data_IF_860339707501
#
_entry.id   IF_860339707501
#
_cell.length_a   1.000
_cell.length_b   1.000
_cell.length_c   1.000
_cell.angle_alpha   90.00
_cell.angle_beta   90.00
_cell.angle_gamma   90.00
#
_symmetry.space_group_name_H-M   'P 1'
#
loop_
_entity.id
_entity.type
_entity.pdbx_description
1 polymer ?
#
# COMPACT_ATOMS: atom_id res chain seq x y z
N UNK A 1 10.61 7.99 6.34
CA UNK A 1 11.60 8.13 7.00
C UNK A 1 11.57 9.39 7.54
N UNK A 2 12.44 10.21 8.35
CA UNK A 2 12.78 11.00 8.61
C UNK A 2 13.25 12.35 7.58
N UNK A 3 12.01 12.92 7.78
CA UNK A 3 12.30 14.06 6.46
C UNK A 3 12.08 13.41 5.00
N UNK A 4 11.23 12.55 4.49
CA UNK A 4 10.52 12.17 3.80
C UNK A 4 8.83 12.42 4.07
N UNK A 5 8.14 13.20 2.20
CA UNK A 5 6.51 13.05 2.73
C UNK A 5 6.29 11.64 2.66
N UNK A 6 4.93 11.49 2.52
CA UNK A 6 4.32 10.36 2.58
C UNK A 6 3.82 9.64 0.94
N UNK A 7 4.17 10.57 0.14
CA UNK A 7 3.89 10.40 -1.04
C UNK A 7 5.14 9.87 -1.50
N UNK A 8 6.92 10.55 -0.80
CA UNK A 8 8.07 10.20 -0.98
C UNK A 8 8.14 8.78 -0.43
N UNK A 9 8.04 8.56 0.76
CA UNK A 9 7.62 7.02 1.43
C UNK A 9 6.85 6.21 0.04
N UNK A 10 5.11 6.60 0.00
CA UNK A 10 4.94 5.67 -0.77
C UNK A 10 5.29 4.96 -2.22
N UNK A 11 5.75 5.97 -2.68
CA UNK A 11 6.67 5.30 -4.26
C UNK A 11 7.67 4.47 -3.58
N UNK A 12 8.67 5.03 -2.81
CA UNK A 12 10.20 4.30 -2.02
C UNK A 12 9.58 2.61 -1.89
N UNK A 13 8.55 2.48 -1.05
CA UNK A 13 8.22 1.09 -0.14
C UNK A 13 7.50 0.65 -1.32
N UNK A 14 7.29 0.98 -2.77
CA UNK A 14 6.31 0.56 -4.00
C UNK A 14 7.71 -0.21 -4.75
N UNK A 15 8.84 0.55 -4.88
CA UNK A 15 9.44 0.04 -5.57
C UNK A 15 10.44 -1.10 -4.81
N UNK A 16 10.95 -1.01 -3.51
CA UNK A 16 11.38 -1.74 -2.09
C UNK A 16 10.59 -2.91 -2.23
N UNK A 17 9.35 -2.87 -2.01
CA UNK A 17 8.95 -4.29 -1.69
C UNK A 17 8.15 -4.98 -3.07
N UNK A 18 8.31 -4.80 -4.49
CA UNK A 18 7.74 -4.81 -5.29
C UNK A 18 8.63 -4.68 -6.53
N UNK A 19 9.66 -3.98 -6.29
CA UNK A 19 10.61 -3.99 -7.28
C UNK A 19 10.22 -3.16 -8.79
N UNK A 20 8.96 -2.23 -8.70
CA UNK A 20 8.46 -1.59 -9.51
C UNK A 20 8.45 0.46 -9.44
N UNK A 21 9.06 0.68 -10.38
CA UNK A 21 9.19 2.47 -10.60
C UNK A 21 7.59 2.23 -10.79
N UNK A 22 7.42 3.34 -10.11
CA UNK A 22 5.77 4.37 -10.08
C UNK A 22 5.73 6.11 -9.78
N UNK A 23 4.97 6.66 -10.51
CA UNK A 23 4.83 8.16 -10.79
C UNK A 23 3.27 8.06 -9.78
N UNK A 24 3.19 9.25 -8.94
CA UNK A 24 2.10 9.46 -8.41
C UNK A 24 1.41 9.97 -9.11
N UNK A 25 -0.31 9.21 -9.36
CA UNK A 25 -1.35 9.51 -10.17
C UNK A 25 -2.16 10.84 -8.48
N UNK A 26 -2.62 10.61 -7.93
CA UNK A 26 -3.56 10.95 -6.84
C UNK A 26 -3.45 10.44 -5.39
N UNK A 27 -4.00 11.32 -4.49
CA UNK A 27 -4.23 10.68 -2.85
C UNK A 27 -5.59 9.68 -3.33
N UNK A 28 -5.84 8.67 -2.16
CA UNK A 28 -6.99 7.70 -2.01
C UNK A 28 -7.32 8.16 -1.08
N UNK A 29 -6.82 7.24 0.04
CA UNK A 29 -7.91 7.57 1.60
C UNK A 29 -6.76 7.24 2.45
N UNK A 30 -7.08 7.66 3.73
CA UNK A 30 -6.38 7.35 4.97
C UNK A 30 -6.93 6.16 5.82
N UNK A 31 -6.38 4.87 5.79
CA UNK A 31 -6.75 4.47 6.88
C UNK A 31 -6.15 4.45 8.23
N UNK A 32 -6.81 4.57 9.65
CA UNK A 32 -6.27 4.62 10.45
C UNK A 32 -6.82 3.10 11.24
N UNK A 33 -6.02 2.73 12.29
CA UNK A 33 -6.28 1.79 13.30
C UNK A 33 -5.17 1.49 14.57
N UNK A 34 -5.75 0.67 15.57
CA UNK A 34 -4.55 0.24 16.34
C UNK A 34 -4.22 -0.50 16.56
N UNK A 35 -3.21 -1.66 16.67
CA UNK A 35 -2.50 -2.52 17.12
C UNK A 35 -1.99 -3.06 18.51
N UNK A 36 -1.86 -4.09 19.51
CA UNK A 36 -0.81 -4.09 19.90
C UNK A 36 0.36 -4.61 19.55
N UNK A 37 1.51 -3.89 19.49
CA UNK A 37 2.75 -4.24 19.10
C UNK A 37 3.41 -5.15 20.13
N UNK A 38 4.00 -6.48 19.67
CA UNK A 38 4.67 -7.14 20.99
C UNK A 38 5.92 -7.82 20.07
N UNK A 39 6.06 -7.31 18.99
CA UNK A 39 7.60 -7.27 18.68
C UNK A 39 8.36 -7.00 19.29
N UNK A 40 9.42 -8.09 19.41
CA UNK A 40 10.50 -7.58 20.40
C UNK A 40 10.32 -6.55 21.83
N UNK A 41 9.37 -6.64 22.57
CA UNK A 41 8.77 -5.78 23.28
C UNK A 41 8.53 -6.95 24.58
N UNK A 42 9.21 -6.53 26.06
CA UNK A 42 9.31 -7.48 26.82
C UNK A 42 7.37 -7.24 27.49
N UNK A 43 6.67 -6.16 27.03
CA UNK A 43 5.45 -5.80 27.35
C UNK A 43 4.89 -5.22 26.21
N UNK A 44 3.47 -6.00 25.77
CA UNK A 44 2.91 -5.03 24.86
C UNK A 44 2.26 -3.46 24.78
N UNK A 45 3.03 -3.24 23.58
CA UNK A 45 2.23 -1.50 23.68
C UNK A 45 1.33 -1.52 22.62
N UNK A 46 0.35 -0.74 22.93
CA UNK A 46 -0.90 -0.34 22.08
C UNK A 46 -0.03 0.75 21.05
N UNK A 47 -0.24 0.99 20.07
CA UNK A 47 0.06 1.47 18.61
C UNK A 47 -1.23 2.26 17.38
N UNK A 48 -1.12 3.14 17.75
CA UNK A 48 -1.67 3.87 16.41
C UNK A 48 -0.61 3.77 15.65
N UNK A 49 -1.57 3.81 13.93
CA UNK A 49 -1.01 3.73 12.98
C UNK A 49 -1.89 3.91 12.14
N UNK A 50 -1.39 5.14 11.21
CA UNK A 50 -1.73 6.22 10.10
C UNK A 50 -1.23 5.67 8.79
N UNK A 51 -1.90 5.13 7.70
CA UNK A 51 -1.46 4.64 6.62
C UNK A 51 -2.30 5.30 5.17
N UNK A 52 -1.35 6.37 4.18
CA UNK A 52 -1.97 6.85 3.22
C UNK A 52 -2.09 5.85 2.26
N UNK A 53 -3.20 6.03 1.27
CA UNK A 53 -2.77 5.36 0.47
C UNK A 53 -3.11 6.35 -0.41
N UNK A 54 -2.16 5.56 -1.85
CA UNK A 54 -2.05 6.67 -3.30
C UNK A 54 -2.59 5.84 -4.24
N UNK A 55 -2.67 6.21 -5.46
CA UNK A 55 -3.05 5.94 -6.72
C UNK A 55 -1.43 5.87 -7.51
N UNK A 56 -0.99 4.91 -7.69
CA UNK A 56 -0.07 5.16 -8.33
C UNK A 56 0.30 4.60 -10.12
N UNK A 57 1.07 5.05 -10.93
CA UNK A 57 1.35 4.36 -12.10
C UNK A 57 2.49 4.42 -12.36
N UNK A 58 2.41 2.54 -12.79
CA UNK A 58 3.88 1.97 -13.15
C UNK A 58 4.56 3.17 -14.18
N UNK A 59 6.07 3.18 -14.64
CA UNK A 59 6.76 3.50 -15.48
C UNK A 59 8.09 2.73 -15.45
N UNK A 60 8.43 2.05 -15.01
CA UNK A 60 9.09 0.74 -15.35
C UNK A 60 9.51 -0.56 -14.33
N UNK A 61 10.60 -0.82 -14.01
CA UNK A 61 10.91 -2.06 -13.09
C UNK A 61 10.63 -3.45 -13.51
N UNK A 62 10.44 -4.46 -12.66
CA UNK A 62 10.28 -5.47 -12.78
C UNK A 62 9.66 -5.92 -11.66
N UNK A 63 8.59 -6.78 -11.34
CA UNK A 63 8.43 -7.35 -10.40
C UNK A 63 8.84 -8.53 -9.31
N UNK A 64 9.23 -8.18 -8.81
CA UNK A 64 10.01 -8.55 -7.47
C UNK A 64 9.56 -8.89 -5.58
N UNK A 65 9.79 -10.51 -5.66
CA UNK A 65 9.35 -10.42 -4.03
C UNK A 65 10.82 -10.43 -3.43
N UNK A 66 12.10 -9.81 -3.70
CA UNK A 66 13.13 -9.81 -2.74
C UNK A 66 13.30 -9.32 -1.73
N UNK A 67 12.42 -8.83 -1.12
CA UNK A 67 12.19 -8.03 -0.05
C UNK A 67 12.10 -9.10 0.66
N UNK A 68 12.81 -8.61 2.43
CA UNK A 68 12.21 -9.67 3.11
C UNK A 68 11.00 -9.43 3.91
N UNK A 69 10.48 -8.03 3.85
CA UNK A 69 8.99 -7.65 4.26
C UNK A 69 7.65 -8.50 4.26
N UNK A 70 7.59 -8.94 2.49
CA UNK A 70 6.58 -9.52 1.89
C UNK A 70 7.18 -10.99 1.65
N UNK A 71 6.24 -11.71 1.78
CA UNK A 71 6.63 -13.32 1.36
C UNK A 71 6.78 -13.44 -0.44
N UNK A 72 5.52 -12.77 -0.82
CA UNK A 72 5.61 -12.97 -2.60
C UNK A 72 4.24 -11.63 -3.23
N UNK A 73 5.06 -11.36 -4.57
CA UNK A 73 4.07 -10.10 -5.40
C UNK A 73 4.07 -10.86 -6.54
N UNK A 74 2.16 -10.04 -7.26
CA UNK A 74 1.33 -10.41 -8.13
C UNK A 74 0.44 -9.72 -8.72
N UNK A 75 0.97 -9.35 -10.41
CA UNK A 75 -0.42 -9.07 -10.76
C UNK A 75 -2.07 -9.42 -10.25
N UNK A 76 -2.64 -8.49 -10.32
CA UNK A 76 -4.23 -8.97 -9.92
C UNK A 76 -5.02 -8.55 -10.89
N UNK A 77 -6.14 -8.86 -11.20
CA UNK A 77 -7.05 -7.95 -12.09
C UNK A 77 -8.12 -7.19 -10.82
N UNK A 78 -8.50 -6.31 -11.06
CA UNK A 78 -9.50 -5.53 -10.01
C UNK A 78 -10.52 -6.29 -9.04
N UNK A 79 -11.08 -7.25 -10.17
CA UNK A 79 -12.31 -7.99 -9.26
C UNK A 79 -11.32 -9.35 -8.49
N UNK A 80 -9.88 -10.05 -8.62
CA UNK A 80 -9.22 -10.69 -8.27
C UNK A 80 -8.41 -10.13 -7.07
N UNK A 81 -8.24 -8.92 -7.03
CA UNK A 81 -7.57 -8.16 -5.93
C UNK A 81 -8.41 -7.80 -4.62
N UNK A 82 -9.95 -7.38 -5.21
CA UNK A 82 -10.97 -7.55 -3.66
C UNK A 82 -11.66 -9.07 -3.27
N UNK A 83 -11.31 -9.91 -4.12
CA UNK A 83 -11.25 -11.80 -3.51
C UNK A 83 -9.58 -11.46 -2.63
N UNK A 84 -8.51 -11.19 -3.08
CA UNK A 84 -7.30 -11.83 -2.31
C UNK A 84 -7.32 -10.61 -0.74
N UNK A 85 -7.46 -9.60 -0.92
CA UNK A 85 -7.23 -8.24 0.16
C UNK A 85 -8.14 -8.97 1.52
N UNK A 86 -7.35 -9.05 2.54
CA UNK A 86 -8.07 -9.68 3.64
C UNK A 86 -8.66 -8.69 4.43
N UNK A 87 -8.27 -7.22 4.39
CA UNK A 87 -8.95 -6.18 5.43
C UNK A 87 -10.01 -5.37 4.59
N UNK A 88 -11.54 -5.22 5.47
CA UNK A 88 -12.13 -4.13 4.59
C UNK A 88 -11.65 -3.10 4.04
N UNK A 89 -10.91 -2.06 4.68
CA UNK A 89 -10.15 -1.00 4.67
C UNK A 89 -9.79 -0.95 3.38
N UNK A 90 -9.05 -1.56 2.88
CA UNK A 90 -7.97 -2.16 1.63
C UNK A 90 -9.21 -2.29 0.45
N UNK A 91 -9.57 -2.65 0.66
CA UNK A 91 -10.92 -2.83 0.18
C UNK A 91 -11.57 -2.27 -0.44
N UNK A 92 -12.05 -0.92 0.31
CA UNK A 92 -12.23 0.16 0.30
C UNK A 92 -11.52 1.05 -0.63
N UNK A 93 -10.44 0.87 -0.07
CA UNK A 93 -9.29 1.57 -1.05
C UNK A 93 -8.99 1.07 -2.61
N UNK A 94 -9.48 0.01 -2.69
CA UNK A 94 -9.22 -0.56 -3.74
C UNK A 94 -10.31 -0.13 -4.59
N UNK A 95 -11.83 -0.03 -4.25
CA UNK A 95 -13.26 0.66 -4.61
C UNK A 95 -12.68 1.73 -5.28
N UNK A 96 -12.53 2.53 -4.19
CA UNK A 96 -12.21 4.31 -4.75
C UNK A 96 -11.08 4.27 -6.13
N UNK A 97 -9.97 3.64 -5.98
CA UNK A 97 -9.43 3.67 -7.31
C UNK A 97 -9.97 3.11 -8.39
N UNK A 98 -10.69 2.44 -8.20
CA UNK A 98 -11.71 1.69 -9.71
C UNK A 98 -12.99 2.87 -10.26
N UNK A 99 -13.50 3.61 -9.07
CA UNK A 99 -14.32 4.87 -9.30
C UNK A 99 -13.46 5.42 -10.20
N UNK A 100 -12.35 5.77 -9.75
CA UNK A 100 -11.58 7.06 -10.34
C UNK A 100 -10.59 7.02 -11.71
N UNK A 101 -10.54 5.32 -11.82
CA UNK A 101 -9.91 4.76 -13.21
C UNK A 101 -11.42 4.47 -14.35
N UNK A 102 -12.12 4.82 -13.56
CA UNK A 102 -13.93 4.34 -14.59
C UNK A 102 -14.42 5.88 -14.59
N UNK A 103 -13.99 6.82 -13.83
CA UNK A 103 -14.44 7.82 -14.33
C UNK A 103 -13.54 9.09 -14.65
N UNK A 104 -12.20 9.01 -14.77
CA UNK A 104 -11.21 9.54 -15.44
C UNK A 104 -12.18 9.74 -17.25
N UNK A 105 -12.54 9.36 -17.63
CA UNK A 105 -13.35 9.71 -19.09
C UNK A 105 -13.32 10.95 -19.91
#
# INVERSE_FOLDING_TARGET
EAGETSVETAIREVEEEAGVSTELKQFLHTVEYWYWDTYQKSEPCLVHKQVDFYLLHITGGQLSDASYEVDAVAWFTLEQGLKQLTFEAERHVLRLAIEQLHGAR
#
